data_IF_058052794471
#
_entry.id   IF_058052794471
#
_cell.length_a   1.000
_cell.length_b   1.000
_cell.length_c   1.000
_cell.angle_alpha   90.00
_cell.angle_beta   90.00
_cell.angle_gamma   90.00
#
_symmetry.space_group_name_H-M   'P 1'
#
loop_
_entity.id
_entity.type
_entity.pdbx_description
1 polymer ?
#
# COMPACT_ATOMS: atom_id res chain seq x y z
N UNK A 1 -13.88 0.33 26.48
CA UNK A 1 -13.05 1.87 26.49
C UNK A 1 -12.08 2.03 26.80
N UNK A 2 -11.45 1.93 28.01
CA UNK A 2 -10.46 2.08 28.82
C UNK A 2 -9.63 2.46 28.10
N UNK A 3 -9.20 1.75 27.34
CA UNK A 3 -7.80 1.33 26.22
C UNK A 3 -7.69 2.23 25.00
N UNK A 4 -8.31 2.93 24.58
CA UNK A 4 -9.13 3.78 23.49
C UNK A 4 -7.45 4.56 23.46
N UNK A 5 -7.48 5.49 24.49
CA UNK A 5 -6.32 6.30 24.61
C UNK A 5 -5.14 5.74 24.08
N UNK A 6 -4.87 4.37 24.30
CA UNK A 6 -3.57 3.81 24.29
C UNK A 6 -3.16 3.17 22.89
N UNK A 7 -4.34 3.22 22.27
CA UNK A 7 -4.24 2.90 20.54
C UNK A 7 -3.42 4.29 20.01
N UNK A 8 -4.31 5.22 20.24
CA UNK A 8 -3.90 6.82 19.36
C UNK A 8 -2.13 7.13 19.79
N UNK A 9 -1.37 6.46 21.07
CA UNK A 9 -0.23 6.91 21.16
C UNK A 9 0.52 5.70 20.74
N UNK A 10 0.10 4.31 19.87
CA UNK A 10 1.32 3.41 19.29
C UNK A 10 1.05 4.29 17.95
N UNK A 11 0.16 4.80 17.23
CA UNK A 11 0.22 5.02 15.65
C UNK A 11 1.08 6.21 15.79
N UNK A 12 1.63 7.17 16.52
CA UNK A 12 2.47 8.12 16.60
C UNK A 12 4.16 7.75 16.06
N UNK A 13 4.43 7.05 17.02
CA UNK A 13 5.80 6.12 16.74
C UNK A 13 6.30 5.43 15.43
N UNK A 14 5.03 5.82 14.60
CA UNK A 14 5.47 5.07 12.77
C UNK A 14 5.92 6.06 12.05
N UNK A 15 6.19 7.32 12.04
CA UNK A 15 6.39 8.36 11.24
C UNK A 15 7.68 9.00 11.51
N UNK A 16 8.61 8.63 11.92
CA UNK A 16 10.07 8.53 12.17
C UNK A 16 10.49 8.86 10.98
N UNK A 17 10.34 9.70 10.16
CA UNK A 17 11.05 9.78 8.80
C UNK A 17 13.00 10.09 9.55
N UNK A 18 13.77 8.79 9.21
CA UNK A 18 15.16 8.88 9.10
C UNK A 18 15.72 10.36 8.54
N UNK A 19 16.73 11.04 8.67
CA UNK A 19 16.91 11.98 8.20
C UNK A 19 17.98 11.46 7.01
N UNK A 20 17.24 11.75 6.02
CA UNK A 20 17.78 11.07 4.44
C UNK A 20 19.25 12.28 3.69
N UNK A 21 18.48 13.80 4.87
CA UNK A 21 19.22 14.71 4.43
C UNK A 21 20.96 14.68 4.57
N UNK A 22 21.16 14.21 5.34
CA UNK A 22 22.80 14.07 6.21
C UNK A 22 23.47 13.01 4.87
N UNK A 23 23.34 12.18 3.95
CA UNK A 23 23.78 10.82 3.96
C UNK A 23 24.18 11.09 2.48
N UNK A 24 24.15 12.35 1.28
CA UNK A 24 24.57 12.35 0.42
C UNK A 24 25.36 13.78 0.04
N UNK A 25 26.60 13.42 -0.21
CA UNK A 25 27.69 14.38 -0.27
C UNK A 25 27.53 16.16 -1.26
N UNK A 26 28.12 16.60 -1.05
CA UNK A 26 28.01 18.09 -1.99
C UNK A 26 28.64 17.58 -3.35
N UNK A 27 29.04 17.20 -3.56
CA UNK A 27 29.42 16.36 -5.08
C UNK A 27 28.70 15.41 -5.86
N UNK A 28 27.54 15.08 -4.55
CA UNK A 28 26.61 13.57 -5.40
C UNK A 28 25.45 14.90 -5.60
N UNK A 29 24.76 15.62 -4.50
CA UNK A 29 23.52 16.55 -4.90
C UNK A 29 24.44 17.38 -6.57
N UNK A 30 25.36 17.78 -6.33
CA UNK A 30 25.65 18.87 -7.83
C UNK A 30 25.78 17.41 -8.98
N UNK A 31 25.53 16.47 -8.77
CA UNK A 31 26.19 15.44 -10.05
C UNK A 31 24.99 15.64 -11.27
N UNK A 32 25.30 15.67 -12.48
CA UNK A 32 24.43 15.62 -13.29
C UNK A 32 23.46 14.28 -13.56
N UNK A 33 22.19 14.83 -13.82
CA UNK A 33 20.70 13.85 -13.71
C UNK A 33 21.75 12.47 -15.17
N UNK A 34 21.49 10.97 -14.57
CA UNK A 34 21.60 10.34 -15.69
C UNK A 34 20.93 10.37 -16.82
N UNK A 35 21.36 9.56 -18.19
CA UNK A 35 20.67 9.70 -19.00
C UNK A 35 19.57 8.54 -18.78
N UNK A 36 18.26 8.50 -19.03
CA UNK A 36 17.12 7.62 -19.24
C UNK A 36 17.55 7.10 -20.31
N UNK A 37 17.85 5.46 -20.02
CA UNK A 37 17.93 3.93 -21.05
C UNK A 37 16.17 3.26 -21.07
N UNK A 38 15.99 3.04 -22.36
CA UNK A 38 14.38 1.92 -22.15
C UNK A 38 14.65 0.85 -21.20
N UNK A 39 14.16 0.71 -20.39
CA UNK A 39 14.04 -0.69 -19.84
C UNK A 39 13.92 -1.80 -20.87
N UNK A 40 14.42 -2.85 -20.98
CA UNK A 40 14.41 -4.29 -21.97
C UNK A 40 12.81 -4.46 -21.59
N UNK A 41 12.31 -4.84 -22.52
CA UNK A 41 10.20 -5.31 -22.66
C UNK A 41 10.65 -6.66 -21.58
N UNK A 42 10.07 -6.60 -20.18
CA UNK A 42 9.94 -7.61 -19.10
C UNK A 42 8.87 -8.74 -20.03
N UNK A 43 9.88 -9.74 -19.73
CA UNK A 43 9.11 -11.10 -19.47
C UNK A 43 7.77 -10.82 -19.27
N UNK A 44 6.11 -11.15 -19.95
CA UNK A 44 5.15 -11.52 -19.57
C UNK A 44 5.14 -11.99 -18.51
N UNK A 45 5.26 -11.89 -17.47
CA UNK A 45 4.96 -12.53 -15.93
C UNK A 45 3.43 -13.42 -16.28
N UNK A 46 3.90 -14.50 -16.90
CA UNK A 46 2.66 -15.64 -16.45
C UNK A 46 2.24 -15.61 -15.24
N UNK A 47 1.01 -14.85 -14.62
CA UNK A 47 0.26 -14.98 -13.50
C UNK A 47 0.47 -16.16 -13.32
N UNK A 48 1.12 -16.58 -12.19
CA UNK A 48 1.22 -17.96 -11.04
C UNK A 48 -0.40 -17.11 -10.91
N UNK A 49 -1.41 -18.41 -11.41
CA UNK A 49 -2.65 -18.59 -10.38
C UNK A 49 -2.74 -18.48 -9.06
N UNK A 50 -2.34 -18.01 -8.59
CA UNK A 50 -1.91 -17.97 -6.71
C UNK A 50 -3.73 -18.32 -6.36
N UNK A 51 -4.08 -19.43 -5.97
CA UNK A 51 -5.56 -19.94 -6.02
C UNK A 51 -5.79 -19.29 -4.41
N UNK A 52 -5.10 -18.73 -3.33
CA UNK A 52 -4.53 -17.78 -2.52
C UNK A 52 -5.35 -16.35 -2.81
N UNK A 53 -4.85 -15.65 -4.11
CA UNK A 53 -5.58 -14.65 -4.37
C UNK A 53 -6.96 -14.83 -5.02
N UNK A 54 -7.38 -15.93 -5.64
CA UNK A 54 -8.32 -16.06 -6.09
C UNK A 54 -10.29 -15.90 -4.86
N UNK A 55 -9.45 -17.40 -3.64
CA UNK A 55 -10.35 -17.30 -2.95
C UNK A 55 -10.57 -15.85 -2.06
N UNK A 56 -9.75 -15.19 -1.81
CA UNK A 56 -10.00 -13.69 -1.68
C UNK A 56 -10.49 -12.77 -2.26
N UNK A 57 -10.54 -12.69 -4.13
CA UNK A 57 -11.15 -12.27 -4.80
C UNK A 57 -13.00 -12.95 -4.30
N UNK A 58 -13.02 -13.62 -4.33
CA UNK A 58 -14.37 -15.01 -4.68
C UNK A 58 -15.33 -14.57 -3.59
N UNK A 59 -14.14 -14.32 -1.78
CA UNK A 59 -14.90 -13.50 -0.69
C UNK A 59 -15.38 -12.43 -0.73
N UNK A 60 -14.34 -11.25 -1.07
CA UNK A 60 -14.55 -9.72 -1.23
C UNK A 60 -16.06 -9.75 -2.09
N UNK A 61 -16.15 -10.44 -3.30
CA UNK A 61 -17.16 -9.90 -4.27
C UNK A 61 -18.35 -11.01 -3.44
N UNK A 62 -18.67 -11.86 -2.67
CA UNK A 62 -19.07 -12.40 -1.83
C UNK A 62 -20.06 -11.02 -0.64
N UNK A 63 -19.18 -11.00 -0.05
CA UNK A 63 -19.09 -9.53 1.00
C UNK A 63 -20.11 -8.91 -0.14
N UNK A 64 -19.73 -7.73 -1.09
CA UNK A 64 -19.62 -6.73 -2.11
C UNK A 64 -21.19 -7.02 -2.05
N UNK A 65 -21.79 -8.49 -2.40
CA UNK A 65 -22.75 -8.51 -2.45
C UNK A 65 -24.28 -8.57 -1.85
N UNK A 66 -23.75 -8.94 -0.46
CA UNK A 66 -24.42 -8.80 1.09
C UNK A 66 -24.64 -7.54 0.79
N UNK A 67 -23.58 -6.66 0.80
CA UNK A 67 -23.55 -5.23 1.08
C UNK A 67 -24.30 -4.28 0.41
N UNK A 68 -24.80 -5.23 -1.03
CA UNK A 68 -25.67 -4.19 -1.82
C UNK A 68 -27.21 -4.67 -1.62
N UNK A 69 -27.29 -5.74 -0.90
CA UNK A 69 -28.59 -6.31 -0.36
C UNK A 69 -29.15 -5.34 0.92
N UNK A 70 -28.46 -4.59 1.40
CA UNK A 70 -28.24 -3.52 2.67
C UNK A 70 -28.72 -2.75 2.28
N UNK A 71 -29.85 -2.26 2.13
CA UNK A 71 -30.56 -1.22 1.75
C UNK A 71 -29.95 -0.06 3.35
N UNK A 72 -28.72 0.75 3.11
CA UNK A 72 -28.32 1.06 3.89
C UNK A 72 -29.14 2.66 4.28
N UNK A 73 -30.27 3.05 3.61
CA UNK A 73 -31.14 4.13 3.89
C UNK A 73 -32.34 3.85 4.75
N UNK A 74 -32.63 2.01 4.92
CA UNK A 74 -33.35 1.67 5.51
C UNK A 74 -33.01 1.22 7.31
N UNK A 75 -31.56 1.29 7.33
CA UNK A 75 -31.30 1.12 8.56
C UNK A 75 -30.95 2.30 9.83
N UNK A 76 -31.79 3.59 9.18
CA UNK A 76 -31.57 5.30 9.90
C UNK A 76 -33.19 4.96 10.34
#
# INVERSE_FOLDING_TARGET
MRFMPLFFVVLIGCAEFPALDGTISDTARAAPYPTLTQLPQSAEIEGVADAGLSARVAALQARAARLRQIDIAALQ
#
